data_IF_088253324392
#
_entry.id   IF_088253324392
#
_cell.length_a   1.000
_cell.length_b   1.000
_cell.length_c   1.000
_cell.angle_alpha   90.00
_cell.angle_beta   90.00
_cell.angle_gamma   90.00
#
_symmetry.space_group_name_H-M   'P 1'
#
loop_
_entity.id
_entity.type
_entity.pdbx_description
1 polymer ?
#
# COMPACT_ATOMS: atom_id res chain seq x y z
N UNK A 1 -11.69 -5.31 3.48
CA UNK A 1 -11.73 -6.51 2.34
C UNK A 1 -11.95 -5.34 0.79
N UNK A 2 -12.29 -4.04 0.89
CA UNK A 2 -13.04 -3.62 -0.20
C UNK A 2 -11.79 -2.81 -0.77
N UNK A 3 -10.76 -3.04 -0.62
CA UNK A 3 -9.17 -2.07 -1.26
C UNK A 3 -8.85 -3.38 -2.05
N UNK A 4 -9.03 -3.06 -3.21
CA UNK A 4 -8.41 -4.31 -4.26
C UNK A 4 -6.87 -4.29 -4.19
N UNK A 5 -6.11 -5.49 -4.39
CA UNK A 5 -4.59 -5.33 -4.18
C UNK A 5 -4.19 -5.61 -5.69
N UNK A 6 -3.42 -4.40 -6.36
CA UNK A 6 -2.79 -5.13 -7.95
C UNK A 6 -1.65 -5.94 -7.81
N UNK A 7 -2.08 -6.44 -8.76
CA UNK A 7 -1.13 -7.56 -8.87
C UNK A 7 0.13 -7.64 -9.98
N UNK A 8 0.98 -7.17 -9.90
CA UNK A 8 2.07 -7.15 -10.66
C UNK A 8 2.64 -7.91 -12.06
N UNK A 9 3.17 -7.31 -13.06
CA UNK A 9 3.94 -7.83 -13.76
C UNK A 9 5.17 -8.83 -12.91
N UNK A 10 5.40 -10.45 -12.85
CA UNK A 10 6.19 -11.34 -12.25
C UNK A 10 7.99 -10.83 -13.01
N UNK A 11 7.82 -10.06 -13.82
CA UNK A 11 9.49 -9.60 -14.51
C UNK A 11 9.80 -8.25 -13.58
N UNK A 12 9.06 -7.49 -12.54
CA UNK A 12 9.84 -6.99 -11.56
C UNK A 12 10.34 -7.32 -10.59
N UNK A 13 10.24 -8.62 -10.31
CA UNK A 13 10.79 -9.58 -9.14
C UNK A 13 11.81 -10.64 -9.72
N UNK A 14 11.84 -11.09 -10.95
CA UNK A 14 12.51 -11.81 -11.67
C UNK A 14 13.02 -11.34 -12.31
N UNK A 15 13.72 -9.88 -12.32
CA UNK A 15 14.63 -8.96 -13.31
C UNK A 15 14.82 -8.01 -12.50
N UNK A 16 16.06 -7.33 -12.78
CA UNK A 16 15.99 -5.80 -12.24
C UNK A 16 16.67 -5.18 -13.48
N UNK A 17 15.67 -3.80 -13.85
CA UNK A 17 15.68 -3.64 -15.70
C UNK A 17 15.67 -4.92 -16.58
N UNK A 18 16.44 -4.96 -17.09
CA UNK A 18 16.26 -6.48 -18.68
C UNK A 18 17.55 -7.56 -17.87
N UNK A 19 17.77 -7.38 -16.92
CA UNK A 19 18.79 -8.40 -16.46
C UNK A 19 18.09 -9.22 -15.47
N UNK A 20 17.96 -10.21 -15.44
CA UNK A 20 17.47 -11.48 -14.98
C UNK A 20 18.30 -11.78 -14.17
N UNK A 21 17.72 -12.22 -12.60
CA UNK A 21 18.12 -12.81 -11.40
C UNK A 21 17.31 -13.64 -10.83
N UNK A 22 16.75 -14.29 -11.33
CA UNK A 22 15.69 -15.19 -10.47
C UNK A 22 15.90 -16.56 -11.78
N UNK A 23 15.84 -17.89 -11.19
CA UNK A 23 16.05 -18.99 -12.42
C UNK A 23 15.01 -18.61 -13.15
N UNK A 24 14.74 -19.06 -14.43
CA UNK A 24 13.70 -19.52 -15.31
C UNK A 24 12.77 -20.31 -14.96
N UNK A 25 11.24 -19.84 -15.45
CA UNK A 25 10.61 -20.32 -14.68
C UNK A 25 9.76 -20.59 -13.27
N UNK A 26 10.72 -19.76 -12.83
CA UNK A 26 10.67 -19.21 -11.14
C UNK A 26 8.92 -18.44 -10.97
N UNK A 27 8.13 -19.38 -10.45
CA UNK A 27 6.57 -18.58 -10.29
C UNK A 27 7.09 -17.38 -8.84
N UNK A 28 6.14 -16.04 -9.22
CA UNK A 28 6.37 -15.20 -8.09
C UNK A 28 4.92 -14.94 -7.59
N UNK A 29 4.91 -13.94 -6.84
CA UNK A 29 3.56 -13.55 -6.09
C UNK A 29 4.22 -11.82 -5.77
N UNK A 30 3.36 -11.50 -6.41
CA UNK A 30 3.90 -9.81 -7.03
C UNK A 30 2.88 -8.81 -6.32
N UNK A 31 1.82 -8.69 -5.53
CA UNK A 31 1.24 -7.91 -5.26
C UNK A 31 2.02 -6.07 -4.67
N UNK A 32 1.43 -5.03 -5.33
CA UNK A 32 1.83 -4.15 -5.64
C UNK A 32 1.77 -3.37 -4.16
N UNK A 33 0.81 -3.46 -3.86
CA UNK A 33 0.71 -2.96 -2.60
C UNK A 33 -0.36 -4.03 -0.84
N UNK A 34 0.36 -3.28 -0.06
CA UNK A 34 -0.75 -4.00 1.21
C UNK A 34 -1.30 -3.31 2.09
N UNK A 35 -2.24 -3.78 2.88
CA UNK A 35 -2.92 -2.97 3.85
C UNK A 35 -2.43 -3.08 5.66
N UNK A 36 -2.15 -1.47 6.04
CA UNK A 36 -2.09 -1.20 7.20
C UNK A 36 -3.16 -0.68 7.75
N UNK A 37 -3.37 -1.40 9.00
CA UNK A 37 -4.71 -1.72 9.41
C UNK A 37 -3.97 -0.25 10.53
N UNK A 38 -5.29 0.40 11.03
CA UNK A 38 -5.37 2.13 11.10
C UNK A 38 -4.21 2.09 13.04
N UNK A 39 -4.63 0.74 13.45
CA UNK A 39 -3.88 0.75 14.83
C UNK A 39 -2.21 0.60 14.88
N UNK A 40 -1.63 0.53 13.65
CA UNK A 40 -0.35 0.24 13.49
C UNK A 40 0.03 2.17 13.42
N UNK A 41 -0.75 2.87 12.79
CA UNK A 41 -0.68 4.38 12.65
C UNK A 41 -0.81 5.29 13.38
N UNK A 42 0.45 5.73 14.22
CA UNK A 42 0.52 6.74 15.12
C UNK A 42 -0.33 8.37 14.60
N UNK A 43 -0.29 8.61 13.56
CA UNK A 43 -0.73 9.94 12.52
C UNK A 43 -0.97 9.79 10.79
N UNK A 44 -2.11 10.43 10.86
CA UNK A 44 -1.52 10.47 9.16
C UNK A 44 -1.92 12.52 8.72
N UNK A 45 -0.91 12.53 7.94
CA UNK A 45 -0.47 13.97 7.55
C UNK A 45 -1.02 14.34 6.12
N UNK A 46 -2.21 15.55 6.23
CA UNK A 46 -2.77 15.65 5.48
C UNK A 46 -2.24 17.51 5.33
N UNK A 47 -2.92 18.12 3.89
CA UNK A 47 -2.68 19.64 3.59
C UNK A 47 -3.76 20.22 4.19
N UNK A 48 -4.19 19.69 5.22
CA UNK A 48 -5.64 20.14 6.16
C UNK A 48 -4.46 20.20 7.65
N UNK A 49 -3.79 19.48 8.08
CA UNK A 49 -2.95 19.43 8.97
C UNK A 49 -2.58 17.78 9.65
N UNK A 50 -2.81 17.72 10.77
CA UNK A 50 -2.47 16.02 11.41
C UNK A 50 -3.47 15.37 11.95
N UNK A 51 -3.59 14.49 11.55
CA UNK A 51 -4.62 13.23 12.37
C UNK A 51 -4.55 12.58 13.10
N UNK A 52 -4.75 12.50 14.20
CA UNK A 52 -5.06 11.28 15.22
C UNK A 52 -6.13 10.63 15.34
N UNK A 53 -5.49 9.74 15.93
CA UNK A 53 -6.73 8.71 16.32
C UNK A 53 -7.79 9.19 17.70
N UNK A 54 -9.27 8.74 17.39
CA UNK A 54 -9.69 7.53 16.59
C UNK A 54 -10.04 7.91 15.06
N UNK A 55 -9.58 7.85 14.12
CA UNK A 55 -9.62 8.08 12.78
C UNK A 55 -10.75 7.93 12.07
N UNK A 56 -11.92 7.42 12.40
CA UNK A 56 -13.17 7.14 11.51
C UNK A 56 -13.92 8.72 11.91
N UNK A 57 -13.82 8.94 13.36
CA UNK A 57 -14.14 10.04 13.42
C UNK A 57 -13.58 11.42 13.21
N UNK A 58 -11.97 11.80 13.42
CA UNK A 58 -11.50 12.74 12.98
C UNK A 58 -11.23 12.87 11.60
N UNK A 59 -11.08 11.89 10.36
CA UNK A 59 -11.44 11.89 9.29
C UNK A 59 -12.33 12.15 8.58
N UNK A 60 -13.57 11.53 9.33
CA UNK A 60 -15.12 12.71 9.08
C UNK A 60 -15.36 13.85 9.30
N UNK A 61 -14.30 14.46 10.50
CA UNK A 61 -14.72 15.71 10.57
C UNK A 61 -13.83 16.70 9.67
N UNK A 62 -12.81 16.11 9.15
CA UNK A 62 -11.73 17.02 8.01
C UNK A 62 -12.04 17.00 7.04
N UNK A 63 -13.18 16.08 6.68
CA UNK A 63 -13.45 15.80 5.16
C UNK A 63 -14.43 16.75 4.72
N UNK A 64 -14.85 17.54 5.85
CA UNK A 64 -16.54 18.11 5.86
C UNK A 64 -15.65 19.47 5.33
N UNK A 65 -16.44 20.32 4.28
CA UNK A 65 -16.00 21.68 3.65
C UNK A 65 -15.96 22.74 4.78
#
# INVERSE_FOLDING_TARGET
DEIPIEERNPKEVTHIKDIQIAVDGTRVFNPAFDVTPHKNITAIITEKGVVYPPFEETLLKLSKP
#
